data_IF_862648436006
#
_entry.id   IF_862648436006
#
_cell.length_a   1.000
_cell.length_b   1.000
_cell.length_c   1.000
_cell.angle_alpha   90.00
_cell.angle_beta   90.00
_cell.angle_gamma   90.00
#
_symmetry.space_group_name_H-M   'P 1'
#
loop_
_entity.id
_entity.type
_entity.pdbx_description
1 polymer ?
#
# COMPACT_ATOMS: atom_id res chain seq x y z
N UNK A 1 28.66 26.09 9.27
CA UNK A 1 27.93 25.76 10.10
C UNK A 1 27.12 27.45 11.10
N UNK A 2 26.41 27.38 10.87
CA UNK A 2 25.30 28.65 12.20
C UNK A 2 26.01 28.18 13.78
N UNK A 3 26.85 29.37 14.14
CA UNK A 3 26.94 29.05 15.54
C UNK A 3 26.09 29.44 16.18
N UNK A 4 24.74 29.62 15.88
CA UNK A 4 23.63 29.49 17.24
C UNK A 4 23.20 28.62 17.43
N UNK A 5 22.91 27.31 15.78
CA UNK A 5 22.67 26.16 15.90
C UNK A 5 23.81 25.41 17.05
N UNK A 6 24.56 25.25 16.71
CA UNK A 6 25.51 24.46 17.39
C UNK A 6 25.69 24.70 19.11
N UNK A 7 25.26 26.51 19.81
CA UNK A 7 25.37 26.72 21.07
C UNK A 7 23.97 25.94 21.70
N UNK A 8 23.10 25.97 20.74
CA UNK A 8 21.61 25.56 21.27
C UNK A 8 22.10 23.74 21.53
N UNK A 9 22.56 23.14 20.90
CA UNK A 9 22.79 21.66 20.89
C UNK A 9 23.37 21.87 21.96
N UNK A 10 24.81 22.50 22.71
CA UNK A 10 25.21 22.35 23.90
C UNK A 10 24.40 22.27 24.78
N UNK A 11 23.40 23.71 24.73
CA UNK A 11 22.52 23.33 25.98
C UNK A 11 21.66 22.65 26.26
N UNK A 12 21.31 21.76 24.97
CA UNK A 12 20.32 20.55 24.83
C UNK A 12 21.28 19.16 25.79
N UNK A 13 22.83 19.59 25.90
CA UNK A 13 23.53 18.37 26.48
C UNK A 13 24.54 17.53 25.36
N UNK A 14 24.12 18.12 24.10
CA UNK A 14 24.78 17.45 22.85
C UNK A 14 25.93 17.48 22.19
N UNK A 15 27.12 17.08 22.74
CA UNK A 15 28.50 16.84 22.69
C UNK A 15 28.92 17.35 21.22
N UNK A 16 30.09 18.18 20.96
CA UNK A 16 30.64 18.45 20.04
C UNK A 16 31.23 17.41 18.69
N UNK A 17 31.39 15.82 20.07
CA UNK A 17 31.46 14.52 19.16
C UNK A 17 30.02 14.39 18.31
N UNK A 18 29.49 14.23 19.08
CA UNK A 18 28.13 13.90 18.61
C UNK A 18 27.26 14.54 17.31
N UNK A 19 27.90 15.89 17.89
CA UNK A 19 27.02 16.87 16.55
C UNK A 19 27.86 16.56 15.76
N UNK A 20 29.11 16.41 15.59
CA UNK A 20 30.41 16.20 14.27
C UNK A 20 29.87 14.43 13.62
N UNK A 21 29.62 13.44 14.39
CA UNK A 21 29.67 12.08 14.12
C UNK A 21 27.48 12.60 13.26
N UNK A 22 27.01 13.03 13.69
CA UNK A 22 25.72 13.32 12.95
C UNK A 22 25.73 14.14 11.73
N UNK A 23 26.46 15.20 11.68
CA UNK A 23 26.98 16.18 10.57
C UNK A 23 27.86 15.25 9.35
N UNK A 24 28.34 14.27 9.32
CA UNK A 24 29.04 13.33 8.95
C UNK A 24 27.91 12.92 8.53
N UNK A 25 27.10 11.79 9.30
CA UNK A 25 26.51 11.00 8.53
C UNK A 25 25.29 11.48 7.18
N UNK A 26 24.95 12.30 7.96
CA UNK A 26 23.99 13.59 6.81
C UNK A 26 24.73 13.73 5.67
N UNK A 27 25.89 14.25 5.81
CA UNK A 27 27.03 14.43 4.00
C UNK A 27 26.90 12.65 3.35
N UNK A 28 26.92 11.92 3.94
CA UNK A 28 27.11 10.09 3.63
C UNK A 28 25.76 10.13 2.83
N UNK A 29 24.70 10.35 3.80
CA UNK A 29 23.33 9.93 3.23
C UNK A 29 22.49 11.24 1.91
N UNK A 30 23.58 12.42 1.69
CA UNK A 30 22.85 13.64 1.43
C UNK A 30 22.17 13.04 -0.48
N UNK A 31 22.94 12.45 -1.21
CA UNK A 31 22.58 11.58 -1.96
C UNK A 31 21.35 10.99 -1.73
N UNK A 32 21.31 10.32 -1.06
CA UNK A 32 20.22 9.77 -0.81
C UNK A 32 18.27 10.51 -0.39
N UNK A 33 18.86 11.49 0.42
CA UNK A 33 18.01 12.69 0.78
C UNK A 33 17.12 13.53 -0.55
N UNK A 34 18.38 13.78 -0.91
CA UNK A 34 18.16 14.53 -2.44
C UNK A 34 17.11 13.81 -3.64
N UNK A 35 17.22 12.10 -3.65
CA UNK A 35 16.38 11.31 -4.66
C UNK A 35 15.03 11.59 -3.63
N UNK A 36 14.86 11.27 -2.56
CA UNK A 36 13.51 11.44 -1.61
C UNK A 36 13.05 12.81 -2.03
N UNK A 37 13.64 13.53 -1.69
CA UNK A 37 12.97 14.83 -2.34
C UNK A 37 12.74 15.12 -3.22
N UNK A 38 13.43 15.24 -4.33
CA UNK A 38 13.00 14.53 -5.82
C UNK A 38 11.39 13.95 -5.89
N UNK A 39 11.39 12.62 -5.71
CA UNK A 39 10.07 11.91 -5.46
C UNK A 39 9.18 12.33 -4.83
N UNK A 40 9.28 13.00 -3.20
CA UNK A 40 8.25 13.58 -2.97
C UNK A 40 7.48 14.90 -3.77
N UNK A 41 8.38 15.35 -3.98
CA UNK A 41 8.45 16.91 -4.98
C UNK A 41 7.32 16.67 -5.94
N UNK A 42 7.40 15.84 -6.63
CA UNK A 42 6.95 14.96 -8.19
C UNK A 42 5.29 14.18 -7.01
N UNK A 43 5.46 13.50 -6.47
CA UNK A 43 4.44 13.13 -5.90
C UNK A 43 3.52 13.99 -5.45
N UNK A 44 4.19 15.25 -4.29
CA UNK A 44 3.17 16.42 -4.61
C UNK A 44 2.74 17.17 -5.63
N UNK A 45 3.23 16.95 -6.65
CA UNK A 45 2.36 18.05 -7.98
C UNK A 45 1.58 17.09 -8.53
N UNK A 46 1.94 15.60 -8.52
CA UNK A 46 0.67 14.96 -9.23
C UNK A 46 -0.65 15.10 -8.26
N UNK A 47 -0.45 14.90 -7.61
CA UNK A 47 -1.83 15.39 -6.15
C UNK A 47 -2.38 16.83 -6.56
N UNK A 48 -1.58 17.38 -6.53
CA UNK A 48 -1.83 19.24 -6.90
C UNK A 48 -2.90 18.85 -8.03
N UNK A 49 -1.84 17.98 -9.36
CA UNK A 49 -2.54 18.04 -10.28
C UNK A 49 -3.51 17.57 -10.65
N UNK A 50 -4.09 16.73 -10.09
CA UNK A 50 -5.04 15.43 -9.56
C UNK A 50 -6.60 16.67 -8.89
N UNK A 51 -6.15 17.75 -7.78
CA UNK A 51 -7.00 18.05 -7.28
C UNK A 51 -7.40 19.08 -8.40
N UNK A 52 -6.69 19.70 -8.82
CA UNK A 52 -6.89 20.71 -10.05
C UNK A 52 -8.08 20.77 -11.31
N UNK A 53 -7.51 19.06 -11.66
CA UNK A 53 -8.19 18.07 -12.55
C UNK A 53 -9.89 18.40 -11.90
N UNK A 54 -10.04 17.87 -10.84
CA UNK A 54 -11.02 17.17 -10.33
C UNK A 54 -12.23 18.71 -9.32
N UNK A 55 -11.31 19.84 -10.05
CA UNK A 55 -12.09 21.25 -9.52
C UNK A 55 -12.26 21.11 -8.09
N UNK A 56 -11.05 20.62 -7.29
CA UNK A 56 -11.30 20.65 -5.70
C UNK A 56 -11.08 21.92 -5.09
N UNK A 57 -12.82 22.09 -4.58
CA UNK A 57 -12.79 23.89 -3.66
C UNK A 57 -13.32 23.53 -2.75
N UNK A 58 -13.63 25.12 -2.02
CA UNK A 58 -13.99 25.19 -0.74
C UNK A 58 -15.26 24.22 -0.14
N UNK A 59 -16.30 24.22 -1.41
CA UNK A 59 -17.35 23.46 -1.31
C UNK A 59 -17.46 22.00 -0.88
N UNK A 60 -16.17 21.44 -1.74
CA UNK A 60 -16.37 19.80 -1.66
C UNK A 60 -15.80 19.72 -0.08
N UNK A 61 -15.68 20.54 1.08
CA UNK A 61 -15.47 20.04 2.38
C UNK A 61 -16.48 20.75 3.21
N UNK A 62 -17.65 20.84 2.35
CA UNK A 62 -18.96 21.62 2.93
C UNK A 62 -19.87 19.87 3.97
N UNK A 63 -19.97 20.23 5.60
CA UNK A 63 -20.65 18.98 6.01
C UNK A 63 -21.98 18.32 4.96
N UNK A 64 -21.83 17.51 5.26
CA UNK A 64 -22.66 16.03 4.70
C UNK A 64 -22.88 15.17 5.19
N UNK A 65 -23.69 14.52 4.82
CA UNK A 65 -24.03 13.17 5.65
C UNK A 65 -23.17 11.93 5.31
N UNK A 66 -22.88 12.05 3.91
CA UNK A 66 -21.54 11.03 3.71
C UNK A 66 -22.46 9.89 3.46
N UNK A 67 -24.28 10.20 3.38
CA UNK A 67 -25.24 9.03 3.08
C UNK A 67 -25.33 9.29 1.67
N UNK A 68 -25.78 8.48 0.96
CA UNK A 68 -26.92 8.88 0.04
C UNK A 68 -25.90 9.25 -1.68
N UNK A 69 -26.69 9.71 -2.88
CA UNK A 69 -25.87 9.51 -4.35
C UNK A 69 -25.32 11.12 -4.31
N UNK A 70 -24.31 11.22 -4.92
CA UNK A 70 -24.34 12.85 -5.37
C UNK A 70 -23.76 13.51 -3.92
N UNK A 71 -22.67 13.40 -3.31
CA UNK A 71 -22.25 13.91 -2.17
C UNK A 71 -20.95 14.86 -3.16
N UNK A 72 -21.14 15.76 -3.33
CA UNK A 72 -19.80 16.41 -4.04
C UNK A 72 -18.27 15.97 -3.49
N UNK A 73 -18.09 16.09 -1.68
CA UNK A 73 -16.76 16.08 -1.20
C UNK A 73 -16.71 14.70 -1.69
N UNK A 74 -17.52 13.90 -1.10
CA UNK A 74 -17.03 12.27 -1.19
C UNK A 74 -16.70 12.08 -3.01
N UNK A 75 -17.41 12.08 -3.70
CA UNK A 75 -17.19 11.70 -5.47
C UNK A 75 -16.22 12.11 -5.89
N UNK A 76 -15.69 14.01 -5.07
CA UNK A 76 -14.30 14.63 -5.75
C UNK A 76 -13.77 13.68 -5.32
N UNK A 77 -13.29 13.49 -4.33
CA UNK A 77 -12.43 12.54 -3.38
C UNK A 77 -11.63 11.30 -4.00
N UNK A 78 -13.02 10.80 -4.33
CA UNK A 78 -12.42 9.75 -4.91
C UNK A 78 -12.11 9.56 -6.10
N UNK A 79 -12.46 10.64 -7.34
CA UNK A 79 -11.99 10.56 -8.38
C UNK A 79 -10.46 11.68 -8.19
N UNK A 80 -10.40 12.00 -7.21
CA UNK A 80 -8.41 12.50 -6.60
C UNK A 80 -8.11 11.34 -6.45
N UNK A 81 -8.16 10.28 -5.60
CA UNK A 81 -7.64 9.06 -5.45
C UNK A 81 -7.22 8.09 -6.82
N UNK A 82 -8.29 8.06 -7.86
CA UNK A 82 -8.45 7.68 -9.15
C UNK A 82 -6.86 8.31 -9.77
N UNK A 83 -7.22 9.07 -10.36
CA UNK A 83 -6.44 9.91 -10.38
C UNK A 83 -4.59 9.78 -9.95
N UNK A 84 -3.96 9.87 -8.49
CA UNK A 84 -2.92 9.75 -8.17
C UNK A 84 -3.09 8.37 -8.11
N UNK A 85 -3.39 7.81 -8.62
CA UNK A 85 -2.62 5.99 -8.04
C UNK A 85 -2.82 5.30 -9.68
N UNK A 86 -3.57 6.07 -10.47
CA UNK A 86 -3.80 5.65 -11.50
C UNK A 86 -4.73 4.90 -12.28
N UNK A 87 -5.67 4.81 -10.99
CA UNK A 87 -6.74 3.90 -10.98
C UNK A 87 -8.19 4.59 -12.12
N UNK A 88 -8.95 3.38 -12.52
CA UNK A 88 -10.34 3.89 -13.56
C UNK A 88 -11.29 4.38 -12.64
N UNK A 89 -11.34 3.70 -11.12
CA UNK A 89 -12.65 4.30 -10.10
C UNK A 89 -11.19 4.18 -8.27
N UNK A 90 -12.19 4.76 -7.23
CA UNK A 90 -11.59 4.46 -6.65
C UNK A 90 -12.85 4.79 -5.27
N UNK A 91 -12.70 3.83 -4.24
CA UNK A 91 -13.56 3.66 -2.85
C UNK A 91 -12.98 4.26 -1.56
N UNK A 92 -13.41 5.57 -1.31
CA UNK A 92 -12.95 6.38 0.06
C UNK A 92 -14.23 6.57 0.14
N UNK A 93 -14.23 6.00 1.90
CA UNK A 93 -15.49 5.82 2.39
C UNK A 93 -14.90 6.46 4.15
N UNK A 94 -15.69 6.71 4.66
CA UNK A 94 -15.80 6.41 6.35
C UNK A 94 -16.46 5.51 6.71
N UNK A 95 -17.12 4.44 6.14
CA UNK A 95 -17.73 3.58 6.72
C UNK A 95 -16.61 2.26 6.45
N UNK A 96 -15.53 2.63 5.48
CA UNK A 96 -14.09 1.47 5.45
C UNK A 96 -13.31 1.92 6.86
N UNK A 97 -13.60 1.07 8.30
CA UNK A 97 -13.05 1.58 9.42
C UNK A 97 -11.68 1.31 9.53
N UNK A 98 -11.14 0.66 9.18
CA UNK A 98 -9.43 0.10 9.27
C UNK A 98 -9.04 -0.50 8.01
N UNK A 99 -7.34 -0.48 8.08
CA UNK A 99 -7.33 -1.22 6.70
C UNK A 99 -7.64 -2.88 6.61
N UNK A 100 -7.56 -3.17 7.39
CA UNK A 100 -8.42 -4.80 7.52
C UNK A 100 -9.54 -5.00 7.01
N UNK A 101 -10.21 -4.08 7.34
CA UNK A 101 -11.82 -3.95 6.53
C UNK A 101 -11.59 -3.68 5.26
N UNK A 102 -11.14 -2.83 4.66
CA UNK A 102 -10.57 -2.52 3.57
C UNK A 102 -9.92 -3.72 2.32
N UNK A 103 -9.24 -4.44 3.20
CA UNK A 103 -8.77 -5.67 2.64
C UNK A 103 -9.98 -6.74 2.45
N UNK A 104 -10.69 -7.00 3.67
CA UNK A 104 -11.68 -7.80 3.95
C UNK A 104 -12.40 -7.98 2.75
N UNK A 105 -13.06 -6.27 2.96
CA UNK A 105 -13.93 -6.14 1.53
C UNK A 105 -13.67 -6.19 -0.02
N UNK A 106 -12.10 -5.73 -0.13
CA UNK A 106 -11.52 -6.26 -1.31
C UNK A 106 -11.71 -7.43 -1.97
N UNK A 107 -11.16 -8.65 -0.67
CA UNK A 107 -10.91 -10.12 -0.76
C UNK A 107 -12.33 -10.31 -1.14
N UNK A 108 -13.17 -10.34 -0.19
CA UNK A 108 -14.47 -10.80 -0.46
C UNK A 108 -15.51 -10.27 -1.73
N UNK A 109 -15.54 -9.73 -2.05
CA UNK A 109 -15.85 -9.10 -3.22
C UNK A 109 -15.56 -9.40 -4.70
N UNK A 110 -14.18 -10.15 -4.30
CA UNK A 110 -13.71 -10.54 -5.51
C UNK A 110 -13.84 -12.39 -5.23
N UNK A 111 -13.81 -12.74 -4.54
CA UNK A 111 -13.97 -14.41 -4.61
C UNK A 111 -15.38 -14.99 -4.35
N UNK A 112 -15.20 -16.37 -4.27
CA UNK A 112 -16.74 -16.89 -4.25
C UNK A 112 -16.34 -18.44 -3.86
N UNK A 113 -17.02 -18.80 -3.35
CA UNK A 113 -17.21 -20.65 -2.41
C UNK A 113 -16.51 -21.25 -3.48
N UNK A 114 -15.54 -22.15 -3.39
CA UNK A 114 -14.66 -22.83 -3.93
C UNK A 114 -13.23 -22.31 -5.15
N UNK A 115 -13.12 -21.13 -5.07
CA UNK A 115 -11.70 -20.05 -5.79
C UNK A 115 -10.82 -20.26 -4.35
N UNK A 116 -9.83 -20.17 -4.72
CA UNK A 116 -8.83 -20.32 -4.06
C UNK A 116 -7.92 -18.78 -4.42
N UNK A 117 -7.62 -18.33 -2.73
CA UNK A 117 -6.60 -16.89 -2.54
C UNK A 117 -5.15 -17.64 -2.25
N UNK A 118 -4.44 -16.65 -3.05
CA UNK A 118 -2.75 -17.26 -3.40
C UNK A 118 -2.29 -15.99 -2.80
N UNK A 119 -0.81 -16.08 -1.98
CA UNK A 119 0.16 -15.40 -1.64
C UNK A 119 1.50 -15.94 -2.02
N UNK A 120 1.82 -15.01 -3.07
CA UNK A 120 3.48 -15.55 -3.94
C UNK A 120 4.30 -14.90 -2.64
N UNK A 121 4.35 -14.16 -1.90
CA UNK A 121 5.46 -13.16 -1.17
C UNK A 121 5.36 -13.72 0.33
N UNK A 122 4.88 -14.91 0.86
CA UNK A 122 4.66 -15.44 2.40
C UNK A 122 3.72 -15.06 2.33
N UNK A 123 3.21 -15.44 4.18
CA UNK A 123 2.33 -14.97 4.80
C UNK A 123 2.18 -13.71 4.80
N UNK A 124 0.74 -13.02 4.74
CA UNK A 124 -0.23 -11.63 4.76
C UNK A 124 0.07 -11.49 6.37
N UNK A 125 -0.22 -10.22 6.23
CA UNK A 125 -0.50 -9.68 8.02
C UNK A 125 -0.83 -10.16 8.47
N UNK A 126 -0.58 -10.60 9.83
CA UNK A 126 -1.58 -10.59 10.84
C UNK A 126 -3.10 -10.49 11.52
N UNK A 127 -3.25 -9.52 10.98
CA UNK A 127 -4.91 -8.88 10.97
C UNK A 127 -5.52 -9.66 10.09
N UNK A 128 -4.85 -10.17 8.86
CA UNK A 128 -5.41 -11.12 7.62
C UNK A 128 -5.81 -12.27 7.85
N UNK A 129 -4.90 -13.15 8.94
CA UNK A 129 -4.99 -14.44 9.15
C UNK A 129 -6.60 -15.05 9.63
N UNK A 130 -6.80 -14.54 10.27
CA UNK A 130 -8.22 -14.30 11.08
C UNK A 130 -9.73 -13.96 9.90
N UNK A 131 -9.08 -12.83 8.83
CA UNK A 131 -10.14 -12.68 8.01
C UNK A 131 -9.89 -13.77 6.62
N UNK A 132 -8.88 -14.43 6.26
CA UNK A 132 -8.91 -15.70 5.57
C UNK A 132 -9.07 -16.82 5.84
N UNK A 133 -8.81 -16.76 7.12
CA UNK A 133 -8.99 -18.20 8.25
C UNK A 133 -7.70 -19.15 8.06
N UNK A 134 -6.45 -18.49 8.15
CA UNK A 134 -5.57 -18.93 8.31
C UNK A 134 -5.21 -19.31 10.27
N UNK A 135 -5.80 -18.38 10.57
CA UNK A 135 -6.10 -19.02 11.92
C UNK A 135 -7.59 -18.77 12.17
N UNK A 136 -8.15 -20.34 12.70
CA UNK A 136 -10.08 -20.09 13.14
C UNK A 136 -10.41 -19.31 13.61
N UNK A 137 -11.58 -19.01 12.75
CA UNK A 137 -11.96 -17.61 12.82
C UNK A 137 -13.60 -17.66 12.33
N UNK A 138 -14.65 -17.51 12.81
CA UNK A 138 -15.82 -16.98 12.72
C UNK A 138 -16.25 -16.29 11.33
N UNK A 139 -16.61 -16.46 10.20
CA UNK A 139 -17.03 -15.21 9.58
C UNK A 139 -15.91 -15.50 8.40
N UNK A 140 -14.62 -16.17 8.71
CA UNK A 140 -13.26 -16.09 7.51
C UNK A 140 -13.88 -16.85 5.98
N UNK A 141 -12.96 -16.35 5.39
CA UNK A 141 -13.06 -17.46 4.00
C UNK A 141 -12.85 -18.32 3.65
N UNK A 142 -12.30 -19.09 5.04
CA UNK A 142 -12.39 -20.58 4.97
C UNK A 142 -13.71 -21.02 4.82
N UNK A 143 -14.63 -20.50 6.18
CA UNK A 143 -15.99 -20.70 6.30
C UNK A 143 -16.81 -20.88 5.45
N UNK A 144 -16.39 -20.15 4.06
CA UNK A 144 -17.28 -19.69 2.73
C UNK A 144 -16.91 -20.09 1.86
N UNK A 145 -15.78 -21.30 2.04
CA UNK A 145 -15.20 -22.12 1.09
C UNK A 145 -14.20 -21.44 0.02
N UNK A 146 -13.70 -20.52 0.53
CA UNK A 146 -12.39 -20.43 -0.10
C UNK A 146 -11.62 -20.74 0.70
N UNK A 147 -10.24 -21.14 -0.23
CA UNK A 147 -9.11 -22.17 -0.08
C UNK A 147 -8.18 -21.14 0.16
N UNK A 148 -7.04 -21.34 0.87
CA UNK A 148 -6.02 -20.28 1.17
C UNK A 148 -4.30 -21.26 0.61
N UNK A 149 -3.66 -20.86 0.02
CA UNK A 149 -2.25 -21.23 -0.41
C UNK A 149 -1.16 -20.02 -0.42
N UNK A 150 0.35 -20.34 -0.21
CA UNK A 150 1.02 -19.55 0.10
C UNK A 150 2.13 -20.00 -0.75
N UNK A 151 3.27 -19.09 -0.92
CA UNK A 151 5.19 -19.77 -1.86
C UNK A 151 5.61 -18.24 -1.50
N UNK A 152 6.49 -18.82 -0.50
CA UNK A 152 7.11 -18.16 0.66
C UNK A 152 8.68 -17.66 -0.34
N UNK A 153 9.13 -16.22 0.42
CA UNK A 153 10.38 -15.62 -0.56
C UNK A 153 11.37 -16.57 -0.56
N UNK A 154 12.27 -17.19 -1.55
CA UNK A 154 13.58 -17.81 -1.11
C UNK A 154 14.04 -16.76 -0.23
N UNK A 155 15.36 -17.79 0.01
CA UNK A 155 16.31 -17.06 1.09
C UNK A 155 17.02 -15.85 1.30
N UNK A 156 17.11 -15.64 -0.17
CA UNK A 156 17.90 -14.21 -0.68
C UNK A 156 17.17 -13.52 -0.51
N UNK A 157 15.58 -13.63 -0.29
CA UNK A 157 14.28 -12.63 -0.55
C UNK A 157 13.99 -12.22 -2.43
N UNK A 158 14.30 -13.41 -2.72
CA UNK A 158 13.94 -13.42 -4.34
C UNK A 158 12.40 -13.93 -4.35
N UNK A 159 11.76 -13.89 -5.38
CA UNK A 159 10.51 -15.07 -5.80
C UNK A 159 10.75 -16.30 -6.05
N UNK A 160 10.41 -17.46 -5.61
CA UNK A 160 10.20 -18.87 -6.13
C UNK A 160 9.08 -18.95 -7.33
N UNK A 161 9.66 -18.07 -8.50
CA UNK A 161 8.97 -18.50 -9.47
C UNK A 161 8.39 -20.15 -9.57
N UNK A 162 9.11 -21.18 -9.42
CA UNK A 162 9.07 -22.81 -9.69
C UNK A 162 7.33 -22.56 -8.52
N UNK A 163 7.98 -22.25 -7.32
CA UNK A 163 6.75 -22.23 -6.25
C UNK A 163 5.76 -21.89 -6.66
N UNK A 164 5.88 -20.72 -7.10
CA UNK A 164 4.29 -20.24 -7.88
C UNK A 164 4.03 -20.58 -8.99
N UNK A 165 4.68 -21.05 -10.07
CA UNK A 165 3.70 -21.82 -11.06
C UNK A 165 3.36 -22.84 -10.83
N UNK A 166 3.56 -23.84 -9.65
CA UNK A 166 3.19 -24.91 -9.28
C UNK A 166 1.91 -24.72 -8.53
N UNK A 167 1.79 -23.77 -7.73
CA UNK A 167 0.83 -23.24 -6.84
C UNK A 167 -0.29 -22.34 -7.69
N UNK A 168 0.02 -22.36 -8.54
CA UNK A 168 -1.19 -21.33 -9.56
C UNK A 168 -2.35 -22.86 -10.23
N UNK A 169 -3.40 -22.87 -9.73
CA UNK A 169 -4.37 -23.94 -9.85
C UNK A 169 -5.27 -23.06 -10.67
N UNK A 170 -6.80 -24.08 -11.71
CA UNK A 170 -7.53 -23.92 -11.97
C UNK A 170 -8.57 -23.13 -11.39
N UNK A 171 -8.68 -22.78 -9.85
CA UNK A 171 -9.34 -22.23 -9.09
C UNK A 171 -8.73 -20.84 -8.32
N UNK A 172 -7.60 -20.93 -8.26
CA UNK A 172 -6.71 -19.92 -8.36
C UNK A 172 -7.69 -18.06 -8.69
N UNK A 173 -7.94 -17.62 -8.00
CA UNK A 173 -9.14 -16.35 -8.55
C UNK A 173 -8.39 -15.37 -8.24
N UNK A 174 -7.87 -15.21 -6.74
CA UNK A 174 -7.02 -14.00 -6.58
C UNK A 174 -5.35 -13.95 -6.21
N UNK A 175 -4.85 -13.66 -6.48
CA UNK A 175 -3.51 -13.40 -6.01
C UNK A 175 -3.08 -12.05 -5.34
N UNK A 176 -2.96 -12.16 -3.68
CA UNK A 176 -2.74 -10.98 -2.79
C UNK A 176 -1.21 -11.11 -2.77
N UNK A 177 -0.86 -9.60 -2.71
CA UNK A 177 0.87 -9.27 -2.31
C UNK A 177 0.94 -8.10 -1.71
N UNK A 178 1.69 -8.48 -0.58
CA UNK A 178 1.23 -7.23 0.21
C UNK A 178 3.30 -6.77 -0.07
N UNK A 179 3.08 -5.63 -0.03
CA UNK A 179 4.22 -4.65 -0.55
C UNK A 179 5.21 -5.05 0.47
N UNK A 180 4.84 -4.54 1.56
CA UNK A 180 5.66 -3.80 2.73
C UNK A 180 6.12 -5.61 3.63
N UNK A 181 7.14 -5.32 4.12
CA UNK A 181 7.23 -6.33 5.05
C UNK A 181 6.92 -6.66 6.35
N UNK A 182 6.21 -5.84 6.67
CA UNK A 182 5.39 -5.91 8.30
C UNK A 182 6.42 -6.04 9.05
N UNK A 183 6.37 -7.24 9.81
CA UNK A 183 6.99 -7.44 11.19
C UNK A 183 8.31 -8.38 10.39
N UNK A 184 8.23 -9.23 9.29
CA UNK A 184 8.86 -9.87 8.94
C UNK A 184 10.24 -9.41 8.48
N UNK A 185 11.43 -9.97 8.50
CA UNK A 185 13.07 -9.95 7.91
C UNK A 185 12.79 -10.25 6.45
N UNK A 186 12.34 -9.45 5.84
CA UNK A 186 12.33 -9.74 4.37
C UNK A 186 12.31 -7.86 3.69
N UNK A 187 12.90 -8.13 2.45
CA UNK A 187 12.85 -6.49 1.47
C UNK A 187 11.66 -6.29 1.33
N UNK A 188 11.58 -5.11 1.41
CA UNK A 188 9.86 -4.26 0.54
C UNK A 188 9.97 -4.50 -0.32
N UNK A 189 8.88 -4.46 -1.45
CA UNK A 189 9.01 -4.66 -2.74
C UNK A 189 8.88 -3.63 -3.09
N UNK A 190 10.23 -2.82 -4.58
CA UNK A 190 9.25 -2.11 -5.21
C UNK A 190 8.46 -2.46 -6.48
N UNK A 191 7.80 -1.05 -6.82
CA UNK A 191 6.58 -1.02 -7.76
C UNK A 191 7.42 -2.11 -8.78
N UNK A 192 8.46 -2.14 -9.44
CA UNK A 192 9.27 -3.04 -10.71
C UNK A 192 8.91 -4.35 -9.95
N UNK A 193 9.29 -4.91 -9.14
CA UNK A 193 9.52 -6.06 -8.73
C UNK A 193 8.35 -6.78 -8.80
N UNK A 194 7.00 -6.11 -8.25
CA UNK A 194 5.93 -5.83 -8.23
C UNK A 194 5.38 -6.34 -9.62
N UNK A 195 5.74 -5.30 -10.76
CA UNK A 195 5.42 -5.85 -11.84
C UNK A 195 6.03 -6.82 -12.54
N UNK A 196 7.43 -7.44 -12.12
CA UNK A 196 7.80 -8.76 -12.75
C UNK A 196 7.03 -9.49 -11.98
N UNK A 197 6.44 -10.07 -10.94
CA UNK A 197 5.65 -10.93 -10.46
C UNK A 197 4.57 -10.77 -11.06
N UNK A 198 3.78 -9.53 -11.24
CA UNK A 198 2.45 -9.66 -11.99
C UNK A 198 2.36 -10.14 -13.15
N UNK A 199 3.69 -9.97 -14.08
CA UNK A 199 3.52 -10.06 -15.46
C UNK A 199 4.03 -11.64 -15.84
N UNK A 200 4.78 -12.16 -14.65
CA UNK A 200 4.95 -13.91 -14.86
C UNK A 200 3.73 -14.24 -14.54
N UNK A 201 2.86 -14.18 -13.25
CA UNK A 201 1.22 -15.13 -13.14
C UNK A 201 0.92 -14.72 -14.11
N UNK A 202 0.46 -13.24 -14.73
CA UNK A 202 -0.30 -13.44 -15.85
C UNK A 202 0.26 -13.96 -16.88
N UNK A 203 1.19 -14.81 -16.86
CA UNK A 203 1.88 -15.64 -18.10
C UNK A 203 1.29 -16.46 -18.06
N UNK A 204 1.03 -17.28 -16.65
CA UNK A 204 0.75 -18.59 -16.46
C UNK A 204 -1.06 -18.42 -16.16
N UNK A 205 -1.92 -17.55 -15.73
CA UNK A 205 -3.37 -17.33 -15.89
C UNK A 205 -3.21 -15.91 -15.72
N UNK A 206 -4.12 -15.92 -17.14
CA UNK A 206 -4.33 -14.27 -17.45
C UNK A 206 -5.24 -13.95 -17.23
N UNK A 207 -6.10 -14.50 -16.30
CA UNK A 207 -7.68 -14.09 -15.93
C UNK A 207 -7.93 -13.90 -14.24
N UNK A 208 -6.15 -14.14 -13.79
CA UNK A 208 -6.30 -13.98 -12.12
C UNK A 208 -6.29 -12.62 -11.80
N UNK A 209 -6.81 -12.46 -10.49
CA UNK A 209 -7.37 -10.77 -10.26
C UNK A 209 -5.13 -10.74 -9.43
N UNK A 210 -4.81 -9.98 -9.71
CA UNK A 210 -3.74 -9.28 -8.88
C UNK A 210 -3.74 -8.39 -7.81
N UNK A 211 -4.29 -8.48 -6.52
CA UNK A 211 -4.12 -7.17 -5.74
C UNK A 211 -3.03 -7.25 -5.20
N UNK A 212 -2.66 -5.82 -4.38
CA UNK A 212 -1.90 -5.16 -4.00
C UNK A 212 -2.09 -4.54 -2.72
N UNK A 213 -1.89 -5.04 -1.32
CA UNK A 213 -1.56 -4.50 -0.06
C UNK A 213 -0.38 -3.24 -0.43
N UNK A 214 -0.96 -1.90 -0.49
CA UNK A 214 0.54 -1.20 -1.06
C UNK A 214 0.57 -0.27 0.70
N UNK A 215 0.16 -0.43 1.96
CA UNK A 215 0.16 -0.08 2.44
C UNK A 215 1.80 0.05 3.03
N UNK A 216 2.14 1.73 3.75
CA UNK A 216 3.21 2.22 4.00
C UNK A 216 3.90 2.06 2.43
N UNK A 217 3.43 2.17 1.36
CA UNK A 217 3.95 1.93 -0.12
C UNK A 217 3.57 3.66 -0.79
N UNK A 218 2.46 4.07 -0.38
CA UNK A 218 1.84 5.32 -0.81
C UNK A 218 2.37 6.74 -0.91
N UNK A 219 3.16 7.39 -2.46
CA UNK A 219 3.89 8.17 -2.88
C UNK A 219 5.52 7.59 -2.51
N UNK A 220 5.84 6.55 -2.37
CA UNK A 220 7.21 5.74 -1.73
C UNK A 220 8.05 6.26 -3.11
N UNK A 221 7.49 5.33 -4.23
CA UNK A 221 8.01 6.01 -5.78
C UNK A 221 7.26 6.49 -6.74
N UNK A 222 7.88 6.70 -7.82
CA UNK A 222 7.10 7.61 -8.75
C UNK A 222 5.79 7.17 -9.29
N UNK A 223 5.89 5.64 -9.72
CA UNK A 223 4.71 4.66 -9.58
C UNK A 223 4.19 4.27 -8.46
N UNK A 224 2.88 3.70 -8.96
CA UNK A 224 2.17 3.14 -8.29
C UNK A 224 1.97 1.73 -8.77
N UNK A 225 1.64 0.83 -7.75
CA UNK A 225 1.34 -0.93 -8.22
C UNK A 225 0.30 -1.09 -9.49
N UNK A 226 -0.68 0.16 -9.58
CA UNK A 226 -1.64 -0.18 -10.75
C UNK A 226 -1.12 0.15 -11.96
N UNK A 227 0.14 0.64 -12.41
CA UNK A 227 0.57 1.07 -13.59
C UNK A 227 1.36 -0.20 -13.70
N UNK A 228 1.74 -1.12 -13.03
CA UNK A 228 2.61 -1.73 -13.49
C UNK A 228 1.39 -3.47 -13.63
N UNK A 229 0.30 -3.44 -13.69
CA UNK A 229 -0.80 -4.10 -14.04
C UNK A 229 -1.43 -4.76 -12.38
N UNK A 230 -1.50 -4.57 -11.30
CA UNK A 230 -2.90 -4.47 -10.35
C UNK A 230 -3.79 -4.24 -11.07
N UNK A 231 -4.49 -5.00 -10.76
CA UNK A 231 -6.17 -4.68 -10.83
C UNK A 231 -6.60 -3.76 -9.55
N UNK A 232 -6.06 -4.35 -8.46
CA UNK A 232 -6.57 -3.89 -7.01
C UNK A 232 -5.26 -3.05 -6.07
N UNK A 233 -5.66 -1.94 -5.76
CA UNK A 233 -4.65 -1.49 -5.15
C UNK A 233 -5.29 -1.16 -3.83
N UNK A 234 -4.71 -1.65 -2.44
CA UNK A 234 -5.48 -0.77 -1.16
C UNK A 234 -4.60 0.24 -0.49
N UNK A 235 -4.55 0.92 -0.65
CA UNK A 235 -4.62 2.17 0.59
C UNK A 235 -4.98 2.19 2.00
N UNK A 236 -4.18 2.11 2.94
CA UNK A 236 -4.68 2.47 4.40
C UNK A 236 -4.03 3.49 4.78
N UNK A 237 -5.24 4.24 4.94
CA UNK A 237 -5.17 5.39 6.00
C UNK A 237 -5.88 5.30 7.08
N UNK A 238 -5.68 5.08 7.89
CA UNK A 238 -6.04 4.63 9.64
C UNK A 238 -7.30 5.53 9.70
N UNK A 239 -8.09 5.66 10.12
CA UNK A 239 -8.60 7.59 10.52
C UNK A 239 -8.13 7.83 11.99
N UNK A 240 -7.74 7.25 12.52
CA UNK A 240 -6.96 7.95 13.54
C UNK A 240 -6.04 8.90 13.11
N UNK A 241 -5.03 8.59 11.95
CA UNK A 241 -4.46 9.73 11.31
C UNK A 241 -4.92 10.89 11.31
N UNK A 242 -5.93 11.03 11.07
CA UNK A 242 -6.86 12.57 10.18
C UNK A 242 -7.22 13.17 11.86
N UNK A 243 -7.60 12.33 12.57
CA UNK A 243 -7.74 13.18 14.18
C UNK A 243 -6.32 13.75 14.68
N UNK A 244 -4.98 13.69 14.35
CA UNK A 244 -4.13 14.09 14.93
C UNK A 244 -3.67 14.95 14.01
N UNK A 245 -4.07 15.78 12.70
CA UNK A 245 -3.64 16.68 12.23
C UNK A 245 -4.64 17.83 12.39
N UNK A 246 -5.29 18.08 13.24
CA UNK A 246 -7.01 18.65 13.50
C UNK A 246 -6.36 19.76 14.67
#
# INVERSE_FOLDING_TARGET
MNQLLEEKYKELGISEKVYAFGEKIEQELKERFEKIDANAEYNQMKVIAAMQKNRVSAECFNISSGYGYNDMGRDTLERVYADCFGGEDALVRPQITCGTHALALALMSNLRPGDELLSPVGKPYDTLEEVIGIRPSKGSLAEYGITYSQVDLLPDGSFDYDGIRNAIHENTRLVTIQRSKGYQTRPTLSVERIGELITFIKNIKPDVICMVDNCYGEFVEDREPLAVGALSLIHISEPTRLALIS
#
